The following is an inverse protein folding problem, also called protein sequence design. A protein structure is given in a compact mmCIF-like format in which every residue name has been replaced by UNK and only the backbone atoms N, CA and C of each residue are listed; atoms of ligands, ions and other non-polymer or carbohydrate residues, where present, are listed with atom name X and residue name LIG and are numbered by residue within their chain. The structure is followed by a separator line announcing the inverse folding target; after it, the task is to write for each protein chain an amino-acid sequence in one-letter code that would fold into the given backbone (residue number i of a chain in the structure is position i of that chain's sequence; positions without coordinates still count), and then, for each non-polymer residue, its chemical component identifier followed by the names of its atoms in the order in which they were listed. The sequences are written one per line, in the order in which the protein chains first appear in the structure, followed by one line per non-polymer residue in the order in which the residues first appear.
data_IF_367383338048
#
_entry.id   IF_367383338048
#
_cell.length_a   1.000
_cell.length_b   1.000
_cell.length_c   1.000
_cell.angle_alpha   90.00
_cell.angle_beta   90.00
_cell.angle_gamma   90.00
#
_symmetry.space_group_name_H-M   'P 1'
#
loop_
_entity.id
_entity.type
_entity.pdbx_description
1 polymer ?
#
# COMPACT_ATOMS: atom_id res chain seq x y z
N UNK A 1 22.39 -12.37 1.66
CA UNK A 1 23.31 -12.20 0.77
C UNK A 1 23.41 -13.64 0.05
N UNK A 2 23.63 -13.66 -1.18
CA UNK A 2 23.75 -14.42 -2.42
C UNK A 2 24.86 -15.25 -1.94
N UNK A 3 25.56 -16.30 -2.50
CA UNK A 3 26.89 -17.17 -1.96
C UNK A 3 27.63 -17.25 -3.67
N UNK A 4 28.81 -17.16 -3.46
CA UNK A 4 29.55 -17.45 -4.75
C UNK A 4 28.83 -18.38 -5.82
N UNK A 5 28.35 -19.80 -5.25
CA UNK A 5 28.08 -20.73 -5.90
C UNK A 5 26.51 -20.46 -6.45
N UNK A 6 25.52 -19.55 -5.99
CA UNK A 6 24.63 -18.90 -6.42
C UNK A 6 24.61 -18.10 -7.62
N UNK A 7 25.87 -17.04 -7.55
CA UNK A 7 26.26 -16.33 -8.46
C UNK A 7 26.71 -17.23 -9.52
N UNK A 8 27.44 -18.54 -9.69
CA UNK A 8 27.82 -19.27 -10.78
C UNK A 8 26.73 -19.98 -11.44
N UNK A 9 25.78 -20.17 -10.69
CA UNK A 9 24.75 -20.95 -11.26
C UNK A 9 23.42 -19.87 -12.27
N UNK A 10 23.82 -19.15 -11.67
CA UNK A 10 22.59 -18.04 -12.07
C UNK A 10 23.37 -17.01 -13.23
N UNK A 11 24.86 -17.07 -13.39
CA UNK A 11 26.03 -16.62 -14.31
C UNK A 11 26.12 -15.13 -14.01
N UNK A 12 26.42 -14.72 -12.81
CA UNK A 12 26.81 -13.53 -12.32
C UNK A 12 26.85 -13.24 -11.05
N UNK A 13 27.21 -11.92 -10.73
CA UNK A 13 26.50 -11.34 -9.43
C UNK A 13 25.54 -10.91 -8.88
N UNK A 14 25.03 -10.46 -7.75
CA UNK A 14 23.85 -9.60 -7.95
C UNK A 14 24.24 -8.14 -8.20
N UNK A 15 22.83 -7.40 -8.94
CA UNK A 15 22.88 -6.10 -9.44
C UNK A 15 23.18 -5.07 -8.41
N UNK A 16 23.93 -4.45 -8.97
CA UNK A 16 24.15 -3.14 -8.22
C UNK A 16 23.02 -2.31 -8.09
N UNK A 17 22.15 -1.92 -6.75
CA UNK A 17 21.04 -1.68 -6.66
C UNK A 17 21.13 0.23 -7.60
N UNK A 18 19.89 0.18 -8.16
CA UNK A 18 19.97 1.79 -8.66
C UNK A 18 20.25 1.17 -10.22
N UNK A 19 21.35 0.06 -10.84
CA UNK A 19 21.72 0.47 -11.83
C UNK A 19 20.07 -0.33 -12.72
N UNK A 20 20.18 -0.40 -14.36
CA UNK A 20 19.62 -1.07 -15.02
C UNK A 20 18.90 -2.57 -14.83
N UNK A 21 17.77 -2.92 -14.94
CA UNK A 21 17.18 -3.97 -14.80
C UNK A 21 16.73 -5.20 -16.13
N UNK A 22 17.56 -6.23 -16.07
CA UNK A 22 17.59 -6.85 -17.67
C UNK A 22 16.45 -8.13 -17.56
N UNK A 23 16.39 -8.52 -18.39
CA UNK A 23 15.99 -9.58 -18.06
C UNK A 23 16.19 -10.92 -17.75
N UNK A 24 17.42 -11.52 -17.34
CA UNK A 24 18.27 -12.19 -16.56
C UNK A 24 17.67 -11.84 -14.79
N UNK A 25 17.46 -10.64 -14.49
CA UNK A 25 16.81 -10.21 -12.74
C UNK A 25 15.22 -10.86 -13.08
N UNK A 26 14.69 -10.07 -14.28
CA UNK A 26 13.71 -10.47 -13.95
C UNK A 26 12.67 -12.08 -14.39
N UNK A 27 13.58 -12.48 -15.21
CA UNK A 27 13.63 -14.07 -15.18
C UNK A 27 13.49 -14.83 -13.60
N UNK A 28 14.56 -14.39 -12.84
CA UNK A 28 15.20 -15.03 -11.21
C UNK A 28 14.26 -14.79 -10.70
N UNK A 29 13.51 -13.17 -10.74
CA UNK A 29 12.45 -12.89 -9.51
C UNK A 29 11.37 -13.55 -10.03
N UNK A 30 11.20 -13.67 -11.27
CA UNK A 30 10.11 -14.49 -11.55
C UNK A 30 9.90 -15.95 -11.02
N UNK A 31 10.87 -16.49 -11.25
CA UNK A 31 11.25 -17.97 -11.33
C UNK A 31 11.51 -18.41 -9.90
N UNK A 32 11.62 -17.35 -8.69
CA UNK A 32 11.71 -17.32 -7.49
C UNK A 32 10.58 -17.41 -6.96
N UNK A 33 9.68 -16.60 -7.34
CA UNK A 33 7.98 -16.42 -6.98
C UNK A 33 7.10 -17.30 -7.01
N UNK A 34 7.34 -17.97 -8.69
CA UNK A 34 6.81 -19.05 -8.81
C UNK A 34 6.96 -20.44 -7.99
N UNK A 35 8.41 -20.66 -7.41
CA UNK A 35 9.22 -21.78 -6.41
C UNK A 35 8.19 -21.18 -5.81
N UNK A 36 8.40 -20.08 -4.89
CA UNK A 36 7.51 -19.82 -3.37
C UNK A 36 6.21 -19.97 -3.69
N UNK A 37 5.47 -19.54 -4.25
CA UNK A 37 3.99 -20.03 -4.72
C UNK A 37 3.73 -21.82 -4.86
N UNK A 38 4.34 -22.19 -5.15
CA UNK A 38 4.36 -23.42 -5.38
C UNK A 38 4.58 -24.28 -4.24
N UNK A 39 5.77 -23.84 -3.30
CA UNK A 39 6.26 -24.12 -2.15
C UNK A 39 4.78 -23.66 -0.80
N UNK A 40 4.20 -22.79 -0.87
CA UNK A 40 3.17 -22.21 -0.39
C UNK A 40 2.01 -22.61 -0.27
N UNK A 41 1.27 -23.52 -1.99
CA UNK A 41 0.51 -23.87 -1.94
C UNK A 41 1.00 -25.56 -1.52
N UNK A 42 1.84 -26.37 -1.69
CA UNK A 42 2.09 -27.78 -0.55
C UNK A 42 2.02 -27.64 0.51
N UNK A 43 2.41 -26.45 1.14
CA UNK A 43 2.33 -25.93 2.75
C UNK A 43 0.72 -26.63 3.12
N UNK A 44 0.03 -25.40 2.49
CA UNK A 44 -1.22 -25.09 2.44
C UNK A 44 -1.86 -26.80 2.48
N UNK A 45 -1.97 -27.27 1.27
CA UNK A 45 -2.32 -28.52 1.01
C UNK A 45 -1.95 -29.84 2.01
N UNK A 46 -0.66 -29.60 2.51
CA UNK A 46 -0.13 -30.65 3.50
C UNK A 46 -1.22 -30.28 5.02
N UNK A 47 -1.43 -28.81 5.29
CA UNK A 47 -2.00 -28.30 6.54
C UNK A 47 -3.24 -29.14 6.27
N UNK A 48 -4.31 -28.95 5.27
CA UNK A 48 -5.48 -29.05 5.12
C UNK A 48 -5.91 -30.41 5.13
N UNK A 49 -4.60 -31.65 4.73
CA UNK A 49 -4.83 -32.97 4.66
C UNK A 49 -4.51 -33.66 6.28
N UNK A 50 -3.67 -32.73 7.30
CA UNK A 50 -3.40 -32.66 7.84
C UNK A 50 -4.77 -32.83 9.31
N UNK A 51 -5.42 -31.71 8.75
CA UNK A 51 -6.45 -31.18 10.19
C UNK A 51 -7.80 -31.02 9.53
N UNK A 52 -7.67 -31.21 8.25
CA UNK A 52 -9.84 -31.13 7.88
C UNK A 52 -9.94 -29.94 7.80
N UNK A 53 -9.34 -29.14 8.23
CA UNK A 53 -9.63 -27.57 8.01
C UNK A 53 -10.01 -26.22 6.89
N UNK A 54 -10.64 -25.75 6.77
CA UNK A 54 -10.84 -24.57 5.66
C UNK A 54 -10.75 -23.34 5.56
N UNK A 55 -10.27 -23.36 6.89
CA UNK A 55 -9.77 -21.43 7.52
C UNK A 55 -8.53 -21.68 7.57
N UNK A 56 -7.78 -21.21 7.83
CA UNK A 56 -5.96 -21.32 7.13
C UNK A 56 -5.60 -19.70 8.01
N UNK A 57 -4.94 -19.82 8.72
CA UNK A 57 -3.97 -18.70 9.88
C UNK A 57 -2.75 -18.88 9.61
N UNK A 58 -2.18 -17.83 8.97
CA UNK A 58 -0.91 -17.73 8.45
C UNK A 58 -0.19 -16.34 9.04
N UNK A 59 1.17 -16.83 9.58
CA UNK A 59 2.12 -15.70 9.92
C UNK A 59 3.51 -15.75 9.52
N UNK A 60 4.70 -15.20 10.42
CA UNK A 60 5.87 -15.34 8.94
C UNK A 60 6.12 -14.55 8.37
N UNK A 61 7.41 -14.08 7.57
CA UNK A 61 7.42 -12.88 7.00
C UNK A 61 7.07 -13.29 5.32
N UNK A 62 7.16 -14.97 5.05
CA UNK A 62 7.09 -15.35 3.60
C UNK A 62 5.29 -15.04 3.64
N UNK A 63 4.83 -15.17 4.80
CA UNK A 63 3.15 -14.66 4.73
C UNK A 63 2.56 -13.51 4.29
N UNK A 64 3.40 -12.45 4.18
CA UNK A 64 3.60 -11.41 3.60
C UNK A 64 3.90 -11.01 1.77
N UNK A 65 3.85 -12.20 0.90
CA UNK A 65 3.61 -12.47 0.24
C UNK A 65 2.14 -12.77 -0.53
N UNK A 66 1.46 -11.72 -0.87
CA UNK A 66 0.23 -11.56 -1.29
C UNK A 66 -0.33 -11.69 -2.80
N UNK A 67 0.97 -12.45 -3.39
CA UNK A 67 0.84 -13.15 -4.79
C UNK A 67 0.64 -14.51 -4.12
N UNK A 68 1.51 -15.16 -3.52
CA UNK A 68 1.34 -16.56 -3.36
C UNK A 68 -0.06 -16.61 -2.31
N UNK A 69 -0.41 -15.90 -1.44
CA UNK A 69 -1.27 -15.75 -0.56
C UNK A 69 -2.52 -15.69 -1.78
N UNK A 70 -2.81 -14.58 -2.08
CA UNK A 70 -4.07 -14.75 -3.05
C UNK A 70 -4.35 -16.37 -4.08
N UNK A 71 -2.98 -16.78 -4.78
CA UNK A 71 -3.02 -17.80 -5.37
C UNK A 71 -3.19 -19.07 -4.35
N UNK A 72 -2.91 -19.34 -2.91
CA UNK A 72 -3.43 -20.33 -2.47
C UNK A 72 -4.72 -19.92 -2.03
N UNK A 73 -5.88 -19.01 -1.54
CA UNK A 73 -6.82 -18.66 -1.64
C UNK A 73 -7.47 -19.12 -2.79
N UNK A 74 -7.33 -18.55 -3.95
CA UNK A 74 -7.73 -19.31 -5.22
C UNK A 74 -7.88 -21.27 -5.50
N UNK A 75 -6.98 -21.02 -5.69
CA UNK A 75 -6.58 -22.73 -5.74
C UNK A 75 -6.38 -23.95 -4.44
N UNK A 76 -6.13 -22.99 -3.52
CA UNK A 76 -6.28 -24.16 -2.05
C UNK A 76 -7.34 -24.66 -1.49
N UNK A 77 -7.33 -25.71 -0.73
CA UNK A 77 -8.75 -26.13 -0.21
C UNK A 77 -9.76 -24.97 0.71
N UNK A 78 -9.03 -23.83 1.22
CA UNK A 78 -9.53 -23.09 1.93
C UNK A 78 -10.64 -22.06 1.53
N UNK A 79 -11.63 -21.77 2.32
CA UNK A 79 -12.47 -20.66 2.32
C UNK A 79 -12.06 -19.45 2.55
N UNK A 80 -11.21 -19.40 4.14
CA UNK A 80 -10.89 -17.84 3.97
C UNK A 80 -9.43 -18.07 4.82
N UNK A 81 -8.70 -17.14 4.45
CA UNK A 81 -7.13 -17.10 4.99
C UNK A 81 -7.37 -15.80 6.29
N UNK A 82 -6.40 -15.78 7.34
CA UNK A 82 -6.42 -14.81 8.13
C UNK A 82 -5.14 -14.97 8.58
N UNK A 83 -4.48 -13.73 7.63
CA UNK A 83 -2.97 -13.48 7.51
C UNK A 83 -2.87 -12.47 8.34
N UNK A 84 -1.57 -12.48 9.40
CA UNK A 84 -1.51 -11.51 9.98
C UNK A 84 -0.70 -10.13 9.62
N UNK A 85 -1.27 -8.97 10.34
CA UNK A 85 -1.04 -7.63 9.44
C UNK A 85 0.77 -7.10 9.29
N UNK A 86 1.51 -7.52 10.76
CA UNK A 86 2.79 -7.93 10.69
C UNK A 86 3.34 -9.24 10.65
N UNK A 87 2.67 -10.16 10.10
CA UNK A 87 3.08 -11.41 10.09
C UNK A 87 4.73 -11.92 9.97
N UNK A 88 5.57 -10.84 9.72
CA UNK A 88 7.24 -10.81 10.10
C UNK A 88 7.40 -10.95 11.94
N UNK A 89 8.81 -10.91 12.01
CA UNK A 89 9.40 -11.16 13.32
C UNK A 89 8.64 -9.65 14.28
N UNK A 90 8.26 -8.68 13.38
CA UNK A 90 7.52 -7.37 14.84
C UNK A 90 6.17 -7.76 14.83
N UNK A 91 5.50 -8.68 14.49
CA UNK A 91 4.54 -9.55 14.69
C UNK A 91 4.51 -10.52 15.86
N UNK A 92 6.25 -10.64 16.37
CA UNK A 92 6.49 -11.73 17.39
C UNK A 92 5.92 -10.98 18.61
N UNK A 93 6.59 -9.90 18.71
CA UNK A 93 5.86 -8.99 20.10
C UNK A 93 4.66 -9.43 20.62
N UNK A 94 3.85 -9.08 19.51
CA UNK A 94 2.15 -9.27 20.12
C UNK A 94 2.05 -10.91 20.36
N UNK A 95 2.67 -11.82 19.36
CA UNK A 95 2.50 -13.05 19.65
C UNK A 95 2.61 -13.81 21.09
N UNK A 96 4.17 -13.68 21.59
CA UNK A 96 4.62 -13.84 22.66
C UNK A 96 3.63 -13.36 23.87
N UNK A 97 3.36 -11.97 24.02
CA UNK A 97 2.23 -11.72 24.69
C UNK A 97 0.57 -12.30 24.81
N UNK A 98 -0.07 -12.84 23.88
CA UNK A 98 -0.53 -13.74 23.48
C UNK A 98 -0.68 -14.51 24.32
N UNK A 99 0.55 -15.74 23.70
CA UNK A 99 0.73 -16.87 24.29
C UNK A 99 1.10 -16.59 26.09
N UNK A 100 1.71 -15.84 26.67
CA UNK A 100 1.31 -15.73 27.45
C UNK A 100 0.37 -15.23 28.40
N UNK A 101 -0.42 -14.58 28.04
CA UNK A 101 -1.90 -14.26 28.16
C UNK A 101 -2.70 -15.38 28.56
N UNK A 102 -3.27 -15.97 27.17
CA UNK A 102 -3.68 -17.31 27.13
C UNK A 102 -3.58 -18.61 27.31
N UNK A 103 -2.26 -18.59 27.21
CA UNK A 103 -1.57 -20.03 27.30
C UNK A 103 -0.78 -20.53 28.97
N UNK A 104 -0.69 -19.42 29.31
CA UNK A 104 0.61 -19.50 30.44
C UNK A 104 -0.45 -18.51 32.07
N UNK A 105 -1.03 -17.69 31.71
CA UNK A 105 -1.90 -17.10 32.85
C UNK A 105 -3.66 -17.99 32.67
N UNK A 106 -3.99 -18.70 31.46
CA UNK A 106 -4.79 -19.78 31.80
C UNK A 106 -6.11 -18.85 31.34
N UNK A 107 -6.30 -17.25 30.54
CA UNK A 107 -6.77 -16.25 30.47
C UNK A 107 -7.77 -16.57 28.97
N UNK A 108 -9.30 -16.48 29.12
CA UNK A 108 -10.12 -17.13 28.22
C UNK A 108 -9.67 -16.30 27.05
N UNK A 109 -9.83 -16.93 25.98
CA UNK A 109 -9.17 -16.85 24.72
C UNK A 109 -11.11 -16.24 23.78
N UNK A 110 -11.62 -15.40 23.63
CA UNK A 110 -12.72 -15.11 22.84
C UNK A 110 -12.57 -14.52 21.57
N UNK A 111 -12.95 -15.50 20.65
CA UNK A 111 -12.90 -15.11 18.79
C UNK A 111 -13.57 -13.69 18.61
N UNK A 112 -13.57 -12.80 18.56
CA UNK A 112 -13.99 -11.67 18.00
C UNK A 112 -14.18 -12.17 16.20
N UNK A 113 -15.43 -12.25 15.78
CA UNK A 113 -15.54 -11.62 13.92
C UNK A 113 -15.87 -10.35 13.96
N UNK A 114 -15.60 -9.85 12.71
CA UNK A 114 -14.44 -10.12 12.10
C UNK A 114 -13.16 -9.95 12.02
N UNK A 115 -12.58 -9.18 12.91
CA UNK A 115 -11.73 -8.68 12.72
C UNK A 115 -11.14 -7.86 14.30
N UNK A 116 -10.75 -8.96 15.32
CA UNK A 116 -10.14 -8.26 16.70
C UNK A 116 -8.79 -7.18 16.08
N UNK A 117 -8.44 -6.66 15.09
CA UNK A 117 -6.90 -5.88 15.39
C UNK A 117 -7.16 -4.25 14.95
N UNK A 118 -8.78 -4.27 14.74
CA UNK A 118 -9.11 -2.80 14.77
C UNK A 118 -8.70 -2.52 13.19
N UNK A 119 -8.18 -2.82 12.10
CA UNK A 119 -7.27 -2.66 11.04
C UNK A 119 -6.23 -2.56 11.69
N UNK A 120 -5.74 -3.03 12.38
CA UNK A 120 -3.98 -2.93 12.40
C UNK A 120 -4.06 -1.84 13.22
N UNK A 121 -4.73 -0.50 13.82
CA UNK A 121 -4.36 0.87 13.89
C UNK A 121 -4.63 0.38 15.40
N UNK A 122 -2.72 0.13 15.88
CA UNK A 122 -2.30 0.26 17.17
C UNK A 122 -1.51 0.98 17.52
N UNK A 123 -1.12 2.02 16.90
CA UNK A 123 -0.15 3.25 16.74
C UNK A 123 -0.45 3.98 17.46
N UNK A 124 0.45 5.17 17.65
CA UNK A 124 -0.16 6.57 18.50
C UNK A 124 -1.15 7.38 17.64
N UNK A 125 -1.82 8.24 18.36
CA UNK A 125 -2.54 9.20 17.63
C UNK A 125 -2.68 10.51 17.92
N UNK A 126 -2.23 11.58 17.36
CA UNK A 126 -2.22 12.98 17.77
C UNK A 126 -3.90 14.17 17.82
N UNK A 127 -4.29 14.39 18.49
CA UNK A 127 -4.99 15.59 18.56
C UNK A 127 -4.97 16.48 17.84
N UNK A 128 -6.43 17.05 17.78
CA UNK A 128 -6.20 18.42 16.13
C UNK A 128 -5.40 19.87 17.38
N UNK A 129 -5.38 19.56 18.66
CA UNK A 129 -4.59 20.96 19.21
C UNK A 129 -2.87 20.15 18.92
N UNK A 130 -2.73 19.32 19.36
CA UNK A 130 -1.53 19.02 19.09
C UNK A 130 -0.79 19.19 17.82
N UNK A 131 -1.42 19.08 16.47
CA UNK A 131 -1.14 19.17 15.71
C UNK A 131 -1.06 20.91 15.18
N UNK A 132 -2.01 21.80 15.41
CA UNK A 132 -2.39 23.00 15.63
C UNK A 132 -1.26 23.36 16.16
N UNK A 133 -1.06 23.08 17.60
CA UNK A 133 0.63 23.57 18.07
C UNK A 133 2.13 23.45 17.48
N UNK A 134 1.99 22.30 16.74
CA UNK A 134 2.98 21.98 16.08
C UNK A 134 2.88 23.00 14.25
N UNK A 135 2.25 22.75 13.99
CA UNK A 135 2.12 23.70 12.97
C UNK A 135 2.62 25.00 12.59
N UNK A 136 1.78 25.62 13.89
CA UNK A 136 2.12 26.77 14.27
C UNK A 136 3.60 27.34 14.59
N UNK A 137 3.99 26.52 15.37
CA UNK A 137 5.41 26.34 16.03
C UNK A 137 6.48 26.02 14.59
N UNK A 138 5.99 25.98 13.28
CA UNK A 138 6.90 25.49 12.11
C UNK A 138 6.75 26.78 11.15
N UNK A 139 5.49 28.02 11.97
CA UNK A 139 4.75 28.71 10.50
C UNK A 139 4.55 28.17 9.49
N UNK A 140 3.77 26.57 9.23
CA UNK A 140 3.01 26.51 8.24
C UNK A 140 1.40 27.08 8.07
N UNK A 141 1.39 27.14 6.58
CA UNK A 141 0.52 27.92 6.37
C UNK A 141 -1.22 26.17 6.03
N UNK A 142 -2.01 26.69 6.89
CA UNK A 142 -2.66 25.84 6.63
C UNK A 142 -4.63 26.09 6.66
N UNK A 143 -5.87 25.43 6.45
CA UNK A 143 -6.79 25.46 5.81
C UNK A 143 -6.75 24.68 7.79
N UNK A 144 -7.78 25.27 8.64
CA UNK A 144 -8.69 24.17 9.14
C UNK A 144 -10.07 24.28 9.10
N UNK A 145 -10.66 23.21 9.34
CA UNK A 145 -12.03 22.24 9.13
C UNK A 145 -13.10 22.08 10.38
N UNK A 146 -13.55 23.24 11.23
CA UNK A 146 -14.48 22.18 12.36
C UNK A 146 -15.69 21.06 11.87
N UNK A 147 -15.77 21.23 10.43
CA UNK A 147 -16.68 19.90 10.30
C UNK A 147 -16.07 19.08 9.05
N UNK A 148 -15.89 17.47 9.08
CA UNK A 148 -15.06 16.48 8.45
C UNK A 148 -16.00 16.41 7.06
N UNK A 149 -17.32 16.92 7.38
CA UNK A 149 -17.54 17.00 5.81
C UNK A 149 -17.26 17.89 4.64
N UNK A 150 -16.89 18.96 4.85
CA UNK A 150 -16.26 20.48 4.31
C UNK A 150 -14.59 19.81 3.93
N UNK A 151 -13.91 19.24 5.04
CA UNK A 151 -12.38 18.72 4.79
C UNK A 151 -12.76 17.62 3.71
N UNK A 152 -13.62 16.72 4.10
CA UNK A 152 -13.64 15.33 2.88
C UNK A 152 -14.00 15.59 1.33
N UNK A 153 -15.26 16.97 1.09
CA UNK A 153 -15.21 17.54 -0.17
C UNK A 153 -14.13 18.14 -0.45
N UNK A 154 -13.72 18.79 0.22
CA UNK A 154 -12.30 19.75 -0.50
C UNK A 154 -11.11 18.53 -1.03
N UNK A 155 -11.00 17.58 0.09
CA UNK A 155 -10.30 16.61 -0.61
C UNK A 155 -10.37 15.66 -2.00
N UNK A 156 -11.84 15.02 -1.71
CA UNK A 156 -11.94 14.83 -3.03
C UNK A 156 -12.61 15.75 -4.36
N UNK A 157 -12.43 16.96 -4.24
CA UNK A 157 -11.89 17.70 -5.55
C UNK A 157 -11.02 18.17 -5.56
N UNK A 158 -9.87 17.97 -4.73
CA UNK A 158 -8.70 17.78 -5.24
C UNK A 158 -8.26 16.37 -5.95
N UNK A 159 -8.35 15.40 -5.30
CA UNK A 159 -8.36 13.89 -6.08
C UNK A 159 -9.07 13.75 -7.11
N UNK A 160 -9.74 14.39 -7.29
CA UNK A 160 -10.81 14.21 -8.77
C UNK A 160 -9.45 14.99 -9.74
N UNK A 161 -9.20 16.27 -9.50
CA UNK A 161 -8.11 16.62 -10.31
C UNK A 161 -6.87 16.20 -10.37
N UNK A 162 -6.55 14.98 -10.04
CA UNK A 162 -5.28 14.57 -10.20
C UNK A 162 -4.16 15.28 -9.06
N UNK A 163 -4.73 15.42 -8.07
CA UNK A 163 -3.86 16.26 -7.11
C UNK A 163 -3.42 14.94 -6.15
N UNK A 164 -1.93 14.61 -5.49
CA UNK A 164 -1.78 13.57 -4.76
C UNK A 164 -2.20 14.12 -3.16
N UNK A 165 -2.39 13.25 -2.26
CA UNK A 165 -2.80 14.16 -1.03
C UNK A 165 -1.86 12.90 -0.08
N UNK A 166 -1.20 13.60 0.86
CA UNK A 166 -0.84 12.79 2.19
C UNK A 166 -1.52 13.08 3.16
N UNK A 167 -2.21 12.17 3.26
CA UNK A 167 -3.21 11.88 4.44
C UNK A 167 -2.82 10.93 6.22
N UNK A 168 -3.38 11.79 6.87
CA UNK A 168 -2.47 11.54 7.92
C UNK A 168 -3.98 11.75 9.31
N UNK A 169 -4.42 10.21 9.73
CA UNK A 169 -5.63 10.88 10.90
C UNK A 169 -5.23 9.63 11.63
N UNK A 170 -6.08 9.28 12.65
CA UNK A 170 -6.21 8.33 13.47
C UNK A 170 -4.93 7.61 14.55
N UNK A 171 -5.09 6.58 14.27
CA UNK A 171 -4.06 5.50 15.26
C UNK A 171 -3.01 4.93 13.93
N UNK A 172 -1.84 5.24 13.86
CA UNK A 172 -1.10 4.30 13.17
C UNK A 172 -1.21 2.97 12.81
N UNK A 173 -1.06 2.63 11.86
CA UNK A 173 -1.03 1.21 11.57
C UNK A 173 -0.02 -0.04 11.82
N UNK A 174 -0.03 -1.19 12.66
CA UNK A 174 0.95 -1.66 12.69
C UNK A 174 1.28 -2.60 12.13
N UNK A 175 2.26 -2.96 11.40
CA UNK A 175 2.55 -4.06 10.04
C UNK A 175 3.39 -2.77 8.58
N UNK A 176 4.20 -3.51 7.68
CA UNK A 176 4.82 -2.70 6.82
C UNK A 176 3.69 -1.87 5.89
N UNK A 177 2.63 -2.21 6.15
CA UNK A 177 1.47 -1.37 4.95
C UNK A 177 0.63 0.25 6.13
N UNK A 178 0.97 0.95 5.08
CA UNK A 178 -0.15 2.51 5.11
C UNK A 178 -1.57 1.78 4.95
N UNK A 179 -2.57 1.79 5.54
CA UNK A 179 -4.29 1.68 5.34
C UNK A 179 -5.15 2.23 5.79
N UNK A 180 -4.80 3.28 5.06
CA UNK A 180 -5.53 4.75 5.38
C UNK A 180 -5.32 5.43 5.99
N UNK A 181 -4.74 5.25 6.77
CA UNK A 181 -4.15 6.24 8.09
C UNK A 181 -2.47 6.79 8.22
N UNK A 182 -1.81 6.15 7.79
CA UNK A 182 0.02 6.61 7.08
C UNK A 182 0.03 6.75 5.80
N UNK A 183 -1.50 7.14 4.75
CA UNK A 183 -1.12 7.09 3.68
C UNK A 183 -0.72 8.27 2.71
N UNK A 184 -0.30 7.91 1.53
CA UNK A 184 -0.63 8.63 0.17
C UNK A 184 -1.38 8.40 -0.57
N UNK A 185 -2.57 8.94 -1.20
CA UNK A 185 -3.40 8.66 -1.98
C UNK A 185 -3.75 9.54 -3.23
N UNK A 186 -4.30 8.90 -3.95
CA UNK A 186 -4.52 9.39 -5.50
C UNK A 186 -5.53 8.88 -6.44
N UNK A 187 -5.83 9.63 -7.43
CA UNK A 187 -7.02 8.64 -8.29
C UNK A 187 -6.28 7.61 -8.90
N UNK A 188 -7.17 6.46 -9.01
CA UNK A 188 -6.70 5.34 -9.38
C UNK A 188 -7.08 5.45 -11.31
N UNK A 189 -7.56 6.26 -11.72
CA UNK A 189 -8.43 6.51 -12.97
C UNK A 189 -7.32 7.43 -13.63
N UNK A 190 -6.24 7.76 -13.01
CA UNK A 190 -5.40 9.10 -14.45
C UNK A 190 -4.01 8.11 -14.45
N UNK A 191 -4.04 7.65 -15.87
CA UNK A 191 -2.86 6.84 -16.70
C UNK A 191 -0.89 7.80 -15.77
N UNK A 192 -1.15 9.01 -15.68
CA UNK A 192 0.04 9.65 -14.81
C UNK A 192 0.57 9.40 -13.42
N UNK A 193 -0.50 8.91 -12.41
CA UNK A 193 -0.83 8.99 -11.36
C UNK A 193 0.20 8.17 -10.95
N UNK A 194 0.72 7.21 -11.08
CA UNK A 194 1.86 6.29 -11.36
C UNK A 194 3.03 6.62 -11.21
N UNK A 195 3.23 7.26 -12.37
CA UNK A 195 4.97 7.75 -12.54
C UNK A 195 4.84 8.82 -11.71
N UNK A 196 3.74 10.07 -11.57
CA UNK A 196 3.98 11.09 -10.49
C UNK A 196 4.16 10.72 -9.44
N UNK A 197 3.89 9.82 -8.55
CA UNK A 197 3.88 9.06 -7.07
C UNK A 197 4.86 8.68 -7.16
N UNK A 198 5.72 7.67 -8.01
CA UNK A 198 6.89 6.98 -8.52
C UNK A 198 8.09 8.07 -7.97
N UNK A 199 8.16 8.94 -9.18
CA UNK A 199 9.25 10.12 -9.30
C UNK A 199 9.18 11.22 -8.37
N UNK A 200 8.20 11.80 -8.29
CA UNK A 200 7.82 12.69 -7.67
C UNK A 200 7.62 12.78 -6.25
N UNK A 201 7.69 11.79 -5.65
CA UNK A 201 7.27 11.41 -3.96
C UNK A 201 8.21 10.23 -3.35
N UNK A 202 8.34 9.43 -3.68
CA UNK A 202 9.07 7.91 -3.62
C UNK A 202 10.62 7.86 -3.89
N UNK A 203 10.33 8.48 -5.08
CA UNK A 203 12.37 8.79 -5.51
C UNK A 203 12.26 7.13 -5.87
N UNK A 204 11.99 6.09 -6.25
CA UNK A 204 11.94 4.97 -6.37
C UNK A 204 11.63 4.47 -8.04
N UNK A 205 11.94 3.03 -8.40
CA UNK A 205 12.09 2.95 -9.63
C UNK A 205 10.31 2.79 -10.28
N UNK A 206 10.16 3.41 -11.59
CA UNK A 206 8.46 3.87 -11.87
C UNK A 206 7.93 2.97 -12.24
N UNK A 207 8.13 1.52 -12.02
CA UNK A 207 7.90 0.21 -12.65
C UNK A 207 6.76 -0.27 -11.29
N UNK A 208 7.14 0.20 -9.96
CA UNK A 208 6.61 -0.12 -8.87
C UNK A 208 5.03 0.07 -8.57
N UNK A 209 4.20 -0.99 -9.19
CA UNK A 209 2.54 -0.64 -8.52
C UNK A 209 2.30 -0.12 -7.43
N UNK A 210 1.24 0.66 -7.66
CA UNK A 210 0.54 1.19 -6.04
C UNK A 210 -0.43 0.32 -5.60
N UNK A 211 -0.61 -0.18 -4.61
CA UNK A 211 -2.43 -0.64 -4.15
C UNK A 211 -3.16 -0.22 -4.21
N UNK A 212 -4.39 -0.68 -4.95
CA UNK A 212 -5.89 0.01 -4.81
C UNK A 212 -6.57 -0.18 -3.10
N UNK A 213 -7.10 0.79 -3.08
CA UNK A 213 -8.09 0.52 -1.69
C UNK A 213 -9.59 0.67 -2.60
N UNK A 214 -10.66 -0.71 -2.42
CA UNK A 214 -11.81 -0.53 -3.19
C UNK A 214 -12.75 -0.19 -1.93
N UNK A 215 -13.83 0.37 -2.21
CA UNK A 215 -15.06 0.24 -1.11
C UNK A 215 -15.42 -1.56 -1.06
N UNK A 216 -15.41 -1.44 0.22
CA UNK A 216 -15.83 -3.50 0.50
C UNK A 216 -17.02 -3.98 -0.35
N UNK A 217 -18.19 -2.95 -0.48
CA UNK A 217 -18.96 -3.24 -0.72
C UNK A 217 -19.11 -3.29 -2.60
N UNK A 218 -17.97 -3.09 -3.26
CA UNK A 218 -17.72 -2.66 -4.96
C UNK A 218 -16.79 -3.77 -5.17
N UNK A 219 -15.76 -4.55 -4.19
CA UNK A 219 -14.62 -5.38 -4.43
C UNK A 219 -14.96 -6.25 -5.54
N UNK A 220 -16.14 -7.13 -5.54
CA UNK A 220 -16.27 -7.64 -6.35
C UNK A 220 -16.48 -7.42 -8.09
N UNK A 221 -17.03 -6.16 -7.75
CA UNK A 221 -17.63 -5.60 -9.34
C UNK A 221 -16.37 -5.13 -9.63
N UNK A 222 -15.09 -4.78 -9.16
CA UNK A 222 -13.99 -4.26 -9.98
C UNK A 222 -12.57 -5.50 -9.94
N UNK A 223 -12.64 -6.16 -8.80
CA UNK A 223 -11.46 -7.27 -8.80
C UNK A 223 -12.00 -8.98 -8.66
N UNK A 224 -11.46 -9.99 -9.65
CA UNK A 224 -11.78 -11.37 -9.19
C UNK A 224 -12.37 -12.05 -8.22
N UNK A 225 -12.45 -11.33 -7.26
CA UNK A 225 -13.09 -11.39 -5.82
C UNK A 225 -14.43 -12.32 -5.42
N UNK A 226 -14.79 -12.94 -4.31
CA UNK A 226 -16.10 -13.02 -4.07
C UNK A 226 -16.62 -11.53 -3.68
N UNK A 227 -18.29 -11.88 -3.36
CA UNK A 227 -18.91 -10.74 -3.26
C UNK A 227 -18.81 -10.77 -1.68
N UNK A 228 -18.50 -9.34 -1.74
CA UNK A 228 -18.09 -8.52 -0.19
C UNK A 228 -16.92 -9.21 0.07
N UNK A 229 -15.79 -9.87 -0.23
CA UNK A 229 -14.42 -10.80 0.27
C UNK A 229 -13.39 -9.98 1.20
N UNK A 230 -12.99 -9.97 2.30
CA UNK A 230 -12.18 -8.89 2.77
C UNK A 230 -10.82 -9.29 2.54
N UNK A 231 -10.32 -8.10 2.26
CA UNK A 231 -9.07 -8.10 1.79
C UNK A 231 -8.27 -6.36 3.15
N UNK A 232 -8.57 -6.83 4.18
CA UNK A 232 -8.45 -5.23 4.93
C UNK A 232 -7.30 -4.66 5.34
N UNK A 233 -5.83 -5.77 4.65
CA UNK A 233 -4.50 -5.93 5.29
C UNK A 233 -4.08 -5.59 3.56
N UNK A 234 -4.16 -5.20 2.77
CA UNK A 234 -3.13 -5.16 1.30
C UNK A 234 -2.27 -6.70 1.06
N UNK A 235 -3.09 -7.68 1.58
CA UNK A 235 -2.40 -9.43 1.89
C UNK A 235 -2.92 -9.90 0.85
N UNK A 236 -4.07 -9.79 0.19
CA UNK A 236 -4.26 -10.82 -1.48
C UNK A 236 -4.15 -10.01 -2.61
N UNK A 237 -4.02 -10.78 -3.76
CA UNK A 237 -3.74 -10.01 -5.12
C UNK A 237 -5.02 -10.64 -5.90
N UNK A 238 -6.08 -10.03 -6.39
CA UNK A 238 -6.58 -10.27 -6.95
C UNK A 238 -6.77 -9.48 -8.61
N UNK A 239 -6.91 -10.16 -9.97
CA UNK A 239 -7.08 -9.91 -10.98
C UNK A 239 -8.10 -8.70 -11.46
N UNK A 240 -7.62 -7.76 -11.65
CA UNK A 240 -9.11 -6.86 -12.21
C UNK A 240 -10.00 -7.52 -13.24
N UNK A 241 -11.31 -6.95 -13.25
CA UNK A 241 -12.39 -8.00 -14.02
C UNK A 241 -11.97 -6.91 -15.27
N UNK A 242 -12.36 -8.37 -15.95
CA UNK A 242 -12.07 -8.47 -17.59
C UNK A 242 -13.17 -7.40 -18.30
N UNK A 243 -13.98 -6.48 -17.82
CA UNK A 243 -15.32 -5.37 -18.30
C UNK A 243 -14.23 -4.03 -18.26
N UNK A 244 -12.91 -4.08 -17.06
CA UNK A 244 -12.52 -2.93 -16.26
C UNK A 244 -11.14 -2.67 -17.63
N UNK A 245 -10.60 -3.95 -18.25
CA UNK A 245 -9.50 -4.03 -18.87
C UNK A 245 -9.90 -3.49 -20.21
N UNK A 246 -8.62 -2.42 -20.59
CA UNK A 246 -9.13 -1.95 -22.17
C UNK A 246 -8.11 -2.71 -22.95
N UNK A 247 -8.32 -3.09 -24.19
CA UNK A 247 -7.60 -3.55 -25.23
C UNK A 247 -6.62 -2.97 -25.16
N UNK A 248 -5.23 -3.89 -25.71
CA UNK A 248 -4.23 -3.04 -25.85
C UNK A 248 -4.05 -3.56 -27.63
N UNK A 249 -3.64 -2.46 -28.07
CA UNK A 249 -3.50 -1.93 -29.57
C UNK A 249 -2.04 -2.61 -30.11
N UNK A 250 -1.72 -2.96 -31.23
CA UNK A 250 -0.52 -3.85 -31.43
C UNK A 250 0.73 -2.69 -31.29
N UNK A 251 0.48 -1.73 -31.47
CA UNK A 251 1.38 -0.23 -30.17
C UNK A 251 1.72 -0.62 -29.20
N UNK A 252 0.82 -0.60 -28.66
CA UNK A 252 1.05 -0.97 -26.75
C UNK A 252 1.30 -2.93 -26.57
N UNK A 253 0.93 -3.88 -27.28
CA UNK A 253 1.99 -4.79 -27.48
C UNK A 253 3.65 -4.40 -27.78
N UNK A 254 3.70 -4.20 -28.35
CA UNK A 254 5.10 -3.99 -28.75
C UNK A 254 5.95 -3.06 -27.88
N UNK A 255 5.26 -2.16 -27.35
CA UNK A 255 6.25 -1.23 -26.02
C UNK A 255 5.72 -2.28 -24.89
N UNK A 256 5.00 -3.14 -24.76
CA UNK A 256 5.34 -4.38 -23.64
C UNK A 256 6.17 -5.53 -23.96
N UNK A 257 6.94 -5.45 -24.53
CA UNK A 257 7.72 -6.14 -25.23
C UNK A 257 9.39 -5.74 -24.98
N UNK A 258 9.46 -4.30 -24.73
CA UNK A 258 10.71 -3.79 -24.40
C UNK A 258 11.52 -3.91 -23.57
N UNK A 259 12.56 -3.96 -23.71
CA UNK A 259 13.90 -4.47 -22.59
C UNK A 259 13.78 -3.55 -21.50
N UNK A 260 13.35 -2.70 -21.32
CA UNK A 260 13.27 -1.75 -20.06
C UNK A 260 11.64 -1.69 -19.53
N UNK A 261 11.50 -1.90 -18.53
CA UNK A 261 10.47 -2.46 -17.19
C UNK A 261 9.67 -1.12 -17.47
N UNK A 262 10.53 0.09 -17.34
CA UNK A 262 9.61 1.39 -17.09
C UNK A 262 8.66 1.36 -18.39
N UNK A 263 8.89 0.95 -19.76
CA UNK A 263 8.62 1.16 -20.98
C UNK A 263 7.31 -0.04 -20.71
N UNK A 264 7.32 -0.87 -20.28
CA UNK A 264 6.65 -2.01 -20.29
C UNK A 264 5.27 -1.20 -19.48
N UNK A 265 5.54 -1.00 -18.14
CA UNK A 265 4.48 -0.65 -17.03
C UNK A 265 3.45 0.66 -17.91
N UNK A 266 4.30 1.50 -18.09
CA UNK A 266 3.90 2.28 -18.62
C UNK A 266 2.43 2.50 -19.69
N UNK A 267 1.98 1.72 -19.96
CA UNK A 267 0.97 1.05 -21.33
C UNK A 267 -0.49 0.80 -20.27
N UNK A 268 -1.15 1.60 -20.25
CA UNK A 268 -2.51 1.53 -19.42
C UNK A 268 -3.15 0.59 -20.24
N UNK A 269 -3.45 -0.31 -19.14
CA UNK A 269 -4.54 -1.27 -19.32
C UNK A 269 -5.51 -1.92 -18.80
N UNK A 270 -5.89 -0.83 -18.16
CA UNK A 270 -7.93 -0.89 -17.21
C UNK A 270 -7.95 0.60 -17.29
N UNK A 271 -9.32 1.03 -16.60
CA UNK A 271 -10.09 2.19 -16.22
C UNK A 271 -9.64 2.54 -14.98
N UNK A 272 -8.83 1.54 -14.39
CA UNK A 272 -7.38 2.18 -13.02
C UNK A 272 -6.38 1.77 -13.41
N UNK A 273 -5.60 2.29 -13.71
CA UNK A 273 -4.23 2.38 -14.87
C UNK A 273 -3.27 2.32 -13.56
N UNK A 274 -3.41 3.23 -12.56
CA UNK A 274 -2.33 3.35 -11.45
C UNK A 274 -2.04 2.35 -10.77
N UNK A 275 -3.32 1.43 -10.33
CA UNK A 275 -3.15 0.36 -9.55
C UNK A 275 -3.11 -1.23 -10.42
N UNK A 276 -3.00 -1.09 -11.48
CA UNK A 276 -3.02 -2.64 -12.34
C UNK A 276 -1.70 -2.63 -12.82
N UNK A 277 -1.31 -4.18 -12.28
CA UNK A 277 -0.11 -4.55 -12.78
C UNK A 277 0.09 -5.08 -14.29
N UNK A 278 1.19 -5.52 -14.92
CA UNK A 278 1.24 -6.13 -16.27
C UNK A 278 0.41 -7.04 -16.93
N UNK A 279 0.29 -8.21 -15.45
CA UNK A 279 -0.94 -9.20 -15.62
C UNK A 279 -2.29 -8.65 -15.42
N UNK A 280 -2.69 -7.96 -15.24
CA UNK A 280 -3.78 -7.26 -14.86
C UNK A 280 -4.05 -7.94 -12.94
N UNK A 281 -3.06 -8.18 -12.24
CA UNK A 281 -3.17 -8.34 -10.85
C UNK A 281 -3.05 -6.96 -10.39
N UNK A 282 -3.64 -6.75 -9.00
CA UNK A 282 -3.70 -6.07 -8.00
C UNK A 282 -3.55 -6.27 -6.33
N UNK A 283 -2.89 -5.76 -5.64
CA UNK A 283 -3.03 -5.93 -4.36
C UNK A 283 -4.09 -5.07 -3.41
N UNK A 284 -5.23 -5.94 -3.48
CA UNK A 284 -6.08 -5.07 -3.22
C UNK A 284 -6.21 -4.90 -1.62
N UNK A 285 -6.91 -3.63 -1.13
CA UNK A 285 -7.06 -3.43 0.63
C UNK A 285 -8.88 -2.90 0.28
N UNK A 286 -9.53 -3.83 0.93
CA UNK A 286 -10.89 -3.84 1.00
C UNK A 286 -11.15 -2.53 1.61
N UNK A 287 -11.91 -1.45 1.91
CA UNK A 287 -12.52 -0.26 3.03
C UNK A 287 -13.88 -0.27 3.49
N UNK A 288 -14.13 -0.40 4.56
CA UNK A 288 -15.29 -0.47 5.05
C UNK A 288 -16.08 0.53 6.08
N UNK A 289 -16.89 1.01 6.62
CA UNK A 289 -17.20 1.68 7.60
C UNK A 289 -16.93 1.26 9.02
N UNK A 290 -16.32 0.05 9.37
CA UNK A 290 -16.03 -0.57 10.96
C UNK A 290 -15.02 -0.24 10.90
N UNK A 291 -13.97 -0.67 10.35
CA UNK A 291 -12.87 -0.23 10.25
C UNK A 291 -11.68 0.79 10.33
N UNK A 292 -12.41 0.87 9.27
CA UNK A 292 -11.70 2.37 8.80
C UNK A 292 -12.76 3.90 8.44
N UNK A 293 -13.81 3.92 9.60
CA UNK A 293 -14.00 5.61 10.05
C UNK A 293 -14.37 6.26 8.50
N UNK A 294 -13.78 7.56 8.97
CA UNK A 294 -13.20 9.01 8.15
C UNK A 294 -12.37 8.27 6.78
N UNK A 295 -11.62 7.16 6.84
CA UNK A 295 -11.61 6.73 5.14
C UNK A 295 -12.04 6.11 4.34
N UNK A 296 -13.30 5.66 4.98
CA UNK A 296 -13.71 4.93 4.16
C UNK A 296 -15.15 6.13 3.50
N UNK A 297 -14.77 7.29 4.68
CA UNK A 297 -16.25 8.20 4.06
C UNK A 297 -15.78 9.29 3.49
N UNK A 298 -14.33 9.35 3.10
CA UNK A 298 -13.74 9.80 2.36
C UNK A 298 -13.60 8.84 0.73
N UNK A 299 -13.55 8.06 0.75
CA UNK A 299 -13.89 6.99 -0.19
C UNK A 299 -15.10 6.84 -1.11
N UNK A 300 -16.15 7.21 -0.16
CA UNK A 300 -17.77 6.95 -0.52
C UNK A 300 -17.74 8.23 -1.24
N UNK A 301 -17.77 9.24 -0.63
CA UNK A 301 -17.50 10.71 -1.44
C UNK A 301 -17.09 10.60 -2.84
N UNK A 302 -15.39 10.31 -2.73
CA UNK A 302 -14.73 10.20 -4.08
C UNK A 302 -15.40 9.05 -4.87
N UNK A 303 -16.14 7.94 -4.82
CA UNK A 303 -16.94 7.07 -5.65
C UNK A 303 -18.82 7.94 -6.10
N UNK A 304 -19.00 8.75 -5.11
CA UNK A 304 -19.92 9.60 -5.12
C UNK A 304 -20.05 10.61 -6.14
N UNK A 305 -18.31 11.05 -6.09
CA UNK A 305 -18.34 12.16 -7.07
C UNK A 305 -18.32 11.78 -8.49
N UNK A 306 -17.17 10.16 -8.22
CA UNK A 306 -16.45 10.07 -10.16
C UNK A 306 -17.26 9.23 -10.31
N UNK A 307 -18.13 8.21 -9.99
CA UNK A 307 -18.09 6.81 -10.61
C UNK A 307 -17.42 5.86 -10.03
N UNK A 308 -15.99 5.85 -9.76
CA UNK A 308 -15.38 5.23 -8.87
C UNK A 308 -14.76 4.59 -7.76
N UNK A 309 -15.34 3.52 -7.35
CA UNK A 309 -15.38 3.51 -5.96
C UNK A 309 -13.40 2.75 -5.25
N UNK A 310 -11.99 3.36 -6.43
CA UNK A 310 -11.16 2.74 -6.37
C UNK A 310 -10.45 4.05 -6.41
N UNK A 311 -9.30 3.86 -5.25
CA UNK A 311 -8.02 4.95 -5.33
C UNK A 311 -6.68 4.04 -4.93
N UNK A 312 -5.76 4.71 -5.54
CA UNK A 312 -4.33 4.47 -4.97
C UNK A 312 -4.11 5.06 -3.09
N UNK A 313 -3.68 3.85 -2.89
CA UNK A 313 -2.87 4.02 -1.36
C UNK A 313 -1.33 2.90 -1.45
N UNK A 314 -0.69 4.19 -1.32
CA UNK A 314 0.71 3.82 -0.79
C UNK A 314 1.52 4.36 0.95
N UNK A 315 2.55 3.68 1.26
CA UNK A 315 2.58 3.85 2.68
C UNK A 315 2.92 5.82 2.56
N UNK A 316 3.11 6.36 3.10
CA UNK A 316 3.47 7.89 3.90
C UNK A 316 4.66 8.01 3.96
N UNK A 317 5.82 7.43 3.42
CA UNK A 317 7.32 8.07 3.19
C UNK A 317 7.91 8.00 2.11
N UNK A 318 9.23 8.65 2.49
CA UNK A 318 10.46 8.07 0.90
C UNK A 318 10.56 7.01 1.08
N UNK A 319 11.81 7.16 -0.10
CA UNK A 319 12.04 5.96 0.07
C UNK A 319 13.32 5.64 1.19
N UNK A 320 13.60 4.27 1.88
CA UNK A 320 14.53 4.49 2.82
C UNK A 320 14.02 4.88 4.23
N UNK A 321 12.79 5.27 4.26
CA UNK A 321 12.45 5.65 5.74
C UNK A 321 11.34 4.63 5.91
N UNK A 322 11.03 4.53 7.64
CA UNK A 322 9.56 4.22 7.79
C UNK A 322 8.60 4.87 7.39
N UNK A 323 7.26 4.18 7.57
CA UNK A 323 6.27 4.67 7.61
C UNK A 323 6.30 6.25 8.62
N UNK A 324 5.91 7.39 8.30
CA UNK A 324 5.59 8.76 9.27
C UNK A 324 5.06 8.30 10.28
N UNK A 325 5.60 8.57 11.37
CA UNK A 325 4.70 8.47 12.75
C UNK A 325 3.68 9.83 13.66
N UNK A 326 4.99 10.82 13.55
CA UNK A 326 4.56 11.77 13.65
C UNK A 326 3.71 13.28 12.73
N UNK A 327 3.19 14.38 13.37
CA UNK A 327 2.96 15.35 12.70
C UNK A 327 4.10 15.87 12.16
N UNK A 328 5.17 15.86 12.76
CA UNK A 328 6.51 16.28 12.28
C UNK A 328 7.17 15.41 11.10
N UNK A 329 7.07 14.24 11.32
CA UNK A 329 7.23 13.38 9.94
C UNK A 329 6.71 13.64 8.95
N UNK A 330 5.50 13.37 9.05
CA UNK A 330 4.63 13.88 7.97
C UNK A 330 4.61 15.19 7.22
N UNK A 331 4.60 16.40 8.32
CA UNK A 331 5.27 18.05 7.63
C UNK A 331 6.61 17.65 6.80
N UNK A 332 7.47 17.33 7.40
CA UNK A 332 8.98 16.84 6.56
C UNK A 332 8.93 16.49 5.36
N UNK A 333 8.62 15.02 5.24
CA UNK A 333 8.09 13.95 4.24
C UNK A 333 7.51 15.25 3.09
N UNK A 334 5.74 15.83 3.51
CA UNK A 334 5.39 16.79 2.45
C UNK A 334 6.42 17.75 2.17
N UNK A 335 6.94 17.98 2.64
CA UNK A 335 7.71 19.71 2.24
C UNK A 335 9.45 18.98 1.36
N UNK A 336 9.54 17.54 1.66
CA UNK A 336 10.93 17.18 0.98
C UNK A 336 10.29 16.58 -0.30
N UNK A 337 9.12 16.41 -0.75
CA UNK A 337 8.32 15.51 -1.53
C UNK A 337 7.46 16.40 -2.43
N UNK A 338 7.30 16.41 -3.68
CA UNK A 338 6.35 17.13 -4.62
C UNK A 338 4.77 16.53 -4.21
N UNK A 339 4.49 16.24 -3.12
CA UNK A 339 2.69 16.13 -2.56
C UNK A 339 2.32 17.28 -2.84
N UNK A 340 0.66 17.36 -3.07
CA UNK A 340 0.26 18.26 -3.77
C UNK A 340 -0.39 19.12 -2.52
N UNK A 341 -0.97 18.01 -1.69
CA UNK A 341 -1.78 18.55 -0.34
C UNK A 341 -1.21 17.95 1.21
N UNK A 342 -1.23 18.23 1.97
CA UNK A 342 -1.24 17.49 2.97
C UNK A 342 -2.09 17.51 3.83
N UNK A 343 -3.45 16.44 4.69
CA UNK A 343 -4.51 16.71 5.85
C UNK A 343 -3.54 15.41 6.93
N UNK A 344 -3.51 16.47 8.01
CA UNK A 344 -3.12 16.51 9.50
C UNK A 344 -4.43 16.03 10.37
N UNK A 345 -5.16 15.38 10.38
CA UNK A 345 -6.46 15.30 11.48
C UNK A 345 -7.25 16.68 10.08
N UNK A 346 -7.97 17.41 11.52
CA UNK A 346 -8.59 18.87 10.30
C UNK A 346 -8.09 19.68 9.80
N UNK A 347 -6.51 19.65 9.80
CA UNK A 347 -6.05 20.09 8.90
C UNK A 347 -5.58 20.05 7.74
N UNK A 348 -5.60 21.06 6.40
CA UNK A 348 -5.17 20.60 4.87
C UNK A 348 -4.19 21.49 4.93
N UNK A 349 -3.40 21.33 4.24
CA UNK A 349 -1.76 22.05 4.13
C UNK A 349 -1.64 21.97 2.48
N UNK A 350 -1.86 23.27 1.80
CA UNK A 350 -1.49 23.42 0.28
C UNK A 350 -0.02 23.64 -0.07
N UNK A 351 0.65 22.79 -0.96
CA UNK A 351 2.20 23.25 -1.00
C UNK A 351 2.22 24.47 -1.51
N UNK A 352 1.62 24.66 -2.60
CA UNK A 352 1.58 25.94 -3.37
C UNK A 352 1.57 26.76 -2.19
N UNK A 353 1.05 27.17 -1.04
CA UNK A 353 1.39 28.12 -0.04
C UNK A 353 2.41 27.84 0.92
N UNK A 354 2.95 27.03 0.99
CA UNK A 354 3.63 26.93 2.21
C UNK A 354 5.17 27.75 1.68
N UNK A 355 5.71 28.71 2.51
CA UNK A 355 6.83 28.83 2.98
C UNK A 355 7.92 28.25 2.59
N UNK A 356 8.92 27.91 1.77
CA UNK A 356 9.98 27.09 1.54
C UNK A 356 11.46 27.51 2.25
N UNK A 357 11.42 28.11 3.13
CA UNK A 357 12.18 28.79 4.36
C UNK A 357 12.66 28.15 5.38
N UNK A 358 11.71 26.84 5.86
CA UNK A 358 11.67 26.47 7.36
C UNK A 358 12.34 25.13 7.67
N UNK A 359 12.60 25.10 6.38
CA UNK A 359 13.56 23.32 7.05
C UNK A 359 14.79 23.48 6.56
N UNK A 360 15.63 23.89 7.58
CA UNK A 360 16.94 23.67 7.47
C UNK A 360 17.70 22.50 7.59
N UNK A 361 17.15 21.53 7.76
CA UNK A 361 17.82 19.98 7.14
C UNK A 361 17.03 19.42 5.91
N UNK A 362 16.14 20.38 5.10
CA UNK A 362 15.71 19.17 4.33
C UNK A 362 16.64 18.88 2.93
N UNK A 363 17.89 19.83 2.42
CA UNK A 363 18.61 19.41 1.32
C UNK A 363 19.17 17.68 1.91
N UNK A 364 20.01 17.93 3.34
CA UNK A 364 20.36 16.64 3.70
C UNK A 364 19.47 15.54 4.13
N UNK A 365 17.70 15.89 4.15
CA UNK A 365 17.23 15.06 4.17
C UNK A 365 16.55 14.68 2.94
N UNK A 366 16.71 15.04 1.77
CA UNK A 366 16.59 14.69 0.55
C UNK A 366 17.88 13.93 -0.08
N UNK A 367 19.21 14.98 0.15
CA UNK A 367 19.98 13.91 0.16
C UNK A 367 21.04 12.30 0.58
N UNK A 368 20.17 12.05 1.99
CA UNK A 368 20.46 10.95 2.23
C UNK A 368 18.91 9.82 1.77
N UNK A 369 18.03 10.18 1.24
CA UNK A 369 16.91 9.13 1.00
C UNK A 369 16.50 9.24 -0.43
N UNK A 370 16.60 10.55 -0.93
CA UNK A 370 16.00 10.74 -2.45
C UNK A 370 17.67 10.57 -3.05
N UNK A 371 18.67 10.37 -2.83
CA UNK A 371 19.85 10.01 -3.22
C UNK A 371 20.47 11.59 -4.21
N UNK A 372 21.80 11.95 -4.31
CA UNK A 372 22.43 13.15 -5.20
C UNK A 372 22.16 12.83 -6.57
N UNK A 373 21.21 13.38 -7.13
CA UNK A 373 21.09 13.29 -8.61
C UNK A 373 19.94 13.28 -9.37
N UNK A 374 18.86 14.11 -8.32
CA UNK A 374 17.88 14.79 -9.40
C UNK A 374 17.90 16.38 -9.47
N UNK A 375 18.84 16.34 -11.06
CA UNK A 375 18.38 17.41 -11.59
C UNK A 375 17.62 17.47 -12.69
#
# INVERSE_FOLDING_TARGET
MTSKKFHDLFGGPPRKPESFITQKEMDLAASIQLVCEEVVLRVGGHAHRLTGQRNLVMAGGVALNCVANGRLLREGPFDHLWIQPAAGDAGGALGAALLLWHHMLDKPRMAQSPDAQKGSLLGPRYSNEDIALYLESVGAEYEHFDDDNALLDRVVRMMDRGKVIGWFQGRMEFGPRALGCRSIIGDARSPEMQARMNLKIKFRESFRPFAPCVLRECVDQYFEMRFQEDSPYMLLVAPVRREWRTSLREQDRKQMADPDLRVRVSVPRSTVPAVTHVDYSARVQTVDRERHGRFYRLMKRFYELTGCPVIVNTSFNIRGEPIVCTPEDAYRCFMATEMDCLVLENHLLVKENQAFTFLPDINDYREKYAGAGLD
#
